data_IF_942302197179
#
_entry.id   IF_942302197179
#
_cell.length_a   1.000
_cell.length_b   1.000
_cell.length_c   1.000
_cell.angle_alpha   90.00
_cell.angle_beta   90.00
_cell.angle_gamma   90.00
#
_symmetry.space_group_name_H-M   'P 1'
#
loop_
_entity.id
_entity.type
_entity.pdbx_description
1 polymer ?
#
# COMPACT_ATOMS: atom_id res chain seq x y z
N UNK A 1 -10.12 -16.30 1.25
CA UNK A 1 -9.47 -15.10 1.98
C UNK A 1 -9.44 -13.97 1.30
N UNK A 2 -9.54 -12.52 2.13
CA UNK A 2 -9.00 -11.07 1.48
C UNK A 2 -8.37 -10.33 1.97
N UNK A 3 -7.22 -10.20 1.63
CA UNK A 3 -5.31 -10.23 1.81
C UNK A 3 -5.50 -8.25 1.29
N UNK A 4 -5.57 -7.10 1.97
CA UNK A 4 -4.78 -5.49 1.58
C UNK A 4 -3.35 -5.97 1.66
N UNK A 5 -2.88 -5.44 0.68
CA UNK A 5 -1.36 -5.64 0.48
C UNK A 5 -0.90 -3.59 0.00
N UNK A 6 -0.43 -3.19 1.00
CA UNK A 6 -0.13 -1.81 1.24
C UNK A 6 1.51 -1.64 0.28
N UNK A 7 1.49 -1.22 -0.64
CA UNK A 7 2.89 -0.99 -1.33
C UNK A 7 3.18 0.25 -1.75
N UNK A 8 3.88 0.89 -1.61
CA UNK A 8 4.96 2.25 -1.63
C UNK A 8 6.19 1.92 -2.90
N UNK A 9 6.46 1.32 -3.08
CA UNK A 9 7.51 0.67 -4.54
C UNK A 9 9.04 0.66 -3.84
N UNK A 10 8.96 0.86 -2.03
CA UNK A 10 10.25 0.39 -1.35
C UNK A 10 10.17 -1.36 -1.08
N UNK A 11 11.68 -1.45 -1.06
CA UNK A 11 12.19 -2.55 -0.72
C UNK A 11 11.35 -3.50 0.10
N UNK A 12 11.03 -2.87 1.07
CA UNK A 12 10.33 -3.76 2.25
C UNK A 12 9.09 -3.63 1.56
N UNK A 13 8.47 -2.57 1.28
CA UNK A 13 6.66 -2.90 0.70
C UNK A 13 6.41 -3.82 -0.65
N UNK A 14 7.93 -4.56 -1.49
CA UNK A 14 8.13 -5.58 -2.36
C UNK A 14 8.00 -7.22 -1.52
N UNK A 15 9.46 -6.81 -0.26
CA UNK A 15 9.41 -7.93 0.65
C UNK A 15 7.51 -8.81 0.98
N UNK A 16 7.19 -7.69 1.20
CA UNK A 16 5.63 -8.05 1.81
C UNK A 16 4.69 -8.63 0.73
N UNK A 17 4.85 -8.28 -0.78
CA UNK A 17 4.82 -9.61 -2.08
C UNK A 17 5.62 -10.48 -1.89
N UNK A 18 6.62 -10.63 -1.89
CA UNK A 18 7.68 -11.80 -1.99
C UNK A 18 6.53 -12.97 -1.54
N UNK A 19 6.74 -12.21 0.40
CA UNK A 19 6.36 -13.11 1.60
C UNK A 19 5.11 -13.37 1.17
N UNK A 20 4.15 -13.09 0.47
CA UNK A 20 2.64 -13.40 0.25
C UNK A 20 2.71 -14.46 -1.01
N UNK A 21 3.21 -13.96 -1.50
CA UNK A 21 3.30 -15.39 -2.88
C UNK A 21 4.40 -16.57 -2.37
N UNK A 22 5.20 -16.45 -2.08
CA UNK A 22 6.01 -17.46 -1.91
C UNK A 22 5.21 -18.38 -0.48
N UNK A 23 3.88 -17.77 0.45
CA UNK A 23 3.51 -18.35 1.62
C UNK A 23 1.86 -18.97 0.48
N UNK A 24 1.84 -18.11 -0.54
CA UNK A 24 0.42 -18.74 -1.29
C UNK A 24 -0.43 -20.10 -0.88
N UNK A 25 0.49 -21.46 -0.40
CA UNK A 25 0.04 -22.09 -0.26
C UNK A 25 0.00 -22.66 1.17
N UNK A 26 -0.24 -21.37 1.63
CA UNK A 26 -0.79 -21.72 3.37
C UNK A 26 -2.25 -21.08 3.07
N UNK A 27 -2.45 -20.57 2.08
CA UNK A 27 -4.28 -20.38 1.78
C UNK A 27 -4.82 -21.44 1.42
N UNK A 28 -6.08 -21.75 1.60
CA UNK A 28 -6.56 -23.25 1.56
C UNK A 28 -7.20 -22.45 -0.08
N UNK A 29 -7.27 -21.50 -0.70
CA UNK A 29 -7.47 -21.11 -1.60
C UNK A 29 -6.52 -19.46 -1.80
N UNK A 30 -6.37 -19.14 -3.88
CA UNK A 30 -5.70 -18.30 -3.48
C UNK A 30 -6.44 -17.26 -3.15
N UNK A 31 -5.58 -16.18 -2.29
CA UNK A 31 -6.24 -14.81 -1.75
C UNK A 31 -6.90 -13.81 -3.00
N UNK A 32 -7.70 -13.54 -2.50
CA UNK A 32 -8.36 -11.88 -3.34
C UNK A 32 -7.42 -11.12 -2.84
N UNK A 33 -6.34 -10.31 -3.58
CA UNK A 33 -5.43 -9.17 -3.09
C UNK A 33 -6.22 -7.61 -3.96
N UNK A 34 -6.29 -6.90 -2.55
CA UNK A 34 -6.57 -5.67 -2.46
C UNK A 34 -5.01 -4.76 -2.81
N UNK A 35 -4.27 -4.50 -3.32
CA UNK A 35 -3.15 -4.04 -4.04
C UNK A 35 -2.97 -2.31 -4.10
N UNK A 36 -2.72 -1.69 -2.73
CA UNK A 36 -2.86 -0.55 -2.45
C UNK A 36 -1.74 0.59 -2.27
N UNK A 37 -1.75 1.57 -2.98
CA UNK A 37 -0.63 2.40 -2.85
C UNK A 37 -1.31 3.73 -2.52
N UNK A 38 -1.06 4.55 -1.29
CA UNK A 38 -1.37 5.51 -0.72
C UNK A 38 -0.71 6.78 -1.00
N UNK A 39 -0.93 7.98 -1.51
CA UNK A 39 -0.32 9.34 -1.49
C UNK A 39 -0.84 10.40 -0.27
N UNK A 40 0.01 11.36 -0.40
CA UNK A 40 -0.73 11.86 0.99
C UNK A 40 -0.83 13.22 0.06
N UNK A 41 -2.19 13.72 0.67
CA UNK A 41 -2.32 15.23 -0.57
C UNK A 41 -1.61 16.47 -0.74
N UNK A 42 -1.74 16.67 -1.34
CA UNK A 42 -0.61 17.93 -2.55
C UNK A 42 -1.20 19.07 -1.58
N UNK A 43 -0.26 19.99 -0.87
CA UNK A 43 -0.85 21.01 0.29
C UNK A 43 -1.38 21.57 -0.81
N UNK A 44 -2.66 22.35 -0.20
CA UNK A 44 -3.74 23.92 -0.98
C UNK A 44 -2.78 24.67 -0.53
N UNK A 45 -1.99 25.08 -1.20
CA UNK A 45 -1.31 26.54 -1.20
C UNK A 45 -1.51 27.46 -1.40
N UNK A 46 -2.26 28.64 -0.91
CA UNK A 46 -3.14 29.95 -1.33
C UNK A 46 -2.29 30.35 -2.89
N UNK A 47 -3.54 30.41 -3.94
CA UNK A 47 -2.97 30.28 -5.28
C UNK A 47 -2.43 29.41 -6.07
N UNK A 48 -2.07 28.61 -5.39
CA UNK A 48 -1.37 26.88 -6.34
C UNK A 48 -2.77 26.36 -7.07
N UNK A 49 -4.03 26.88 -7.51
CA UNK A 49 -5.08 26.39 -8.47
C UNK A 49 -5.02 27.04 -9.45
N UNK A 50 -4.28 28.13 -8.69
CA UNK A 50 -3.89 29.07 -10.07
C UNK A 50 -2.88 29.35 -10.83
N UNK A 51 -1.88 28.10 -10.93
CA UNK A 51 -0.67 27.72 -11.38
C UNK A 51 -0.35 25.94 -12.14
N UNK A 52 -1.32 25.66 -10.86
CA UNK A 52 -0.96 24.37 -11.14
C UNK A 52 -3.09 23.69 -11.34
N UNK A 53 -3.65 23.26 -12.44
CA UNK A 53 -4.67 22.63 -12.73
C UNK A 53 -5.23 21.50 -12.30
N UNK A 54 -6.27 21.18 -12.00
CA UNK A 54 -6.98 19.99 -10.89
C UNK A 54 -6.29 18.49 -11.97
N UNK A 55 -6.38 18.86 -13.18
CA UNK A 55 -5.97 17.68 -14.22
C UNK A 55 -4.76 17.62 -14.08
N UNK A 56 -4.05 18.59 -13.48
CA UNK A 56 -2.41 17.86 -13.48
C UNK A 56 -1.81 17.40 -12.32
N UNK A 57 -2.68 17.82 -10.92
CA UNK A 57 -2.78 17.17 -9.96
C UNK A 57 -3.27 15.26 -10.42
N UNK A 58 -4.43 15.60 -10.62
CA UNK A 58 -5.10 14.15 -11.09
C UNK A 58 -3.98 13.17 -11.61
N UNK A 59 -3.08 13.69 -12.59
CA UNK A 59 -2.56 13.21 -13.65
C UNK A 59 -1.13 12.83 -12.29
N UNK A 60 -0.87 13.59 -12.09
CA UNK A 60 0.44 13.36 -11.12
C UNK A 60 0.09 12.00 -9.81
N UNK A 61 -0.77 12.20 -9.05
CA UNK A 61 -1.24 11.00 -8.60
C UNK A 61 -1.49 9.52 -9.01
N UNK A 62 -1.92 9.61 -9.91
CA UNK A 62 -2.14 8.59 -11.05
C UNK A 62 -0.44 7.84 -11.57
N UNK A 63 -0.08 8.64 -11.85
CA UNK A 63 1.30 8.62 -12.81
C UNK A 63 2.32 8.07 -11.18
N UNK A 64 2.49 8.77 -10.00
CA UNK A 64 2.99 8.49 -8.96
C UNK A 64 2.42 6.93 -8.71
N UNK A 65 1.14 6.74 -8.29
CA UNK A 65 0.33 5.67 -7.51
C UNK A 65 0.61 4.46 -8.56
N UNK A 66 0.84 4.75 -9.99
CA UNK A 66 1.18 3.48 -10.69
C UNK A 66 2.54 2.83 -10.53
N UNK A 67 3.47 3.91 -10.69
CA UNK A 67 4.96 3.60 -10.51
C UNK A 67 4.80 3.22 -8.84
N UNK A 68 4.59 3.73 -7.79
CA UNK A 68 4.45 2.53 -6.60
C UNK A 68 4.32 1.28 -7.06
N UNK A 69 2.94 0.83 -7.60
CA UNK A 69 2.92 0.02 -7.95
C UNK A 69 3.26 -0.89 -8.77
N UNK A 70 3.68 -0.89 -9.89
CA UNK A 70 4.33 -1.44 -11.40
C UNK A 70 5.50 -2.35 -10.63
N UNK A 71 6.10 -2.40 -9.98
CA UNK A 71 6.93 -3.66 -9.58
C UNK A 71 5.81 -4.81 -8.77
N UNK A 72 5.23 -4.27 -7.83
CA UNK A 72 4.24 -5.67 -7.48
C UNK A 72 3.15 -6.23 -7.76
N UNK A 73 3.03 -5.38 -8.87
CA UNK A 73 1.78 -5.84 -10.32
C UNK A 73 2.75 -6.94 -10.89
N UNK A 74 3.88 -6.71 -11.61
CA UNK A 74 4.84 -7.49 -12.28
C UNK A 74 4.98 -9.02 -11.85
N UNK A 75 5.51 -8.45 -10.22
CA UNK A 75 5.49 -9.86 -9.47
C UNK A 75 3.95 -10.54 -9.23
N UNK A 76 3.25 -10.18 -8.75
CA UNK A 76 1.80 -10.99 -8.64
C UNK A 76 1.58 -11.61 -10.15
N UNK A 77 1.81 -10.89 -11.35
CA UNK A 77 1.14 -11.36 -12.36
C UNK A 77 2.30 -12.45 -12.66
N UNK A 78 3.32 -12.80 -12.76
CA UNK A 78 4.20 -13.80 -12.51
C UNK A 78 3.62 -14.68 -11.75
N UNK A 79 3.54 -14.68 -10.83
CA UNK A 79 2.62 -15.95 -9.43
C UNK A 79 1.58 -16.15 -10.02
N UNK A 80 0.80 -15.31 -10.64
CA UNK A 80 -0.73 -15.77 -11.39
C UNK A 80 -2.04 -15.41 -10.34
N UNK A 81 -1.60 -14.77 -9.11
CA UNK A 81 -2.25 -13.92 -8.23
C UNK A 81 -3.23 -12.84 -8.79
N UNK A 82 -4.55 -13.05 -8.89
CA UNK A 82 -4.90 -11.77 -9.18
C UNK A 82 -5.19 -10.69 -8.04
N UNK A 83 -5.75 -9.36 -8.21
CA UNK A 83 -5.74 -8.32 -7.37
C UNK A 83 -6.47 -7.55 -8.08
N UNK A 84 -7.01 -6.57 -7.29
CA UNK A 84 -8.00 -5.27 -7.74
C UNK A 84 -6.62 -3.85 -7.11
N UNK A 85 -5.93 -3.33 -7.92
CA UNK A 85 -4.98 -2.30 -7.82
C UNK A 85 -5.93 -0.70 -7.47
N UNK A 86 -5.47 -0.21 -6.48
CA UNK A 86 -6.34 0.83 -6.32
C UNK A 86 -5.09 2.04 -5.46
N UNK A 87 -5.42 3.26 -6.22
CA UNK A 87 -4.52 4.40 -5.91
C UNK A 87 -5.56 5.17 -4.88
N UNK A 88 -4.76 5.39 -3.51
CA UNK A 88 -5.88 6.28 -2.67
C UNK A 88 -5.21 7.84 -2.36
N UNK A 89 -5.90 8.86 -1.96
CA UNK A 89 -5.19 9.85 -1.27
C UNK A 89 -5.48 10.19 -0.05
N UNK A 90 -4.66 10.18 0.78
CA UNK A 90 -5.00 10.70 2.39
C UNK A 90 -3.40 10.36 3.36
N UNK A 91 -3.59 10.92 4.61
CA UNK A 91 -3.05 10.06 5.63
C UNK A 91 -2.57 8.27 5.58
N UNK A 92 -1.69 8.09 4.92
CA UNK A 92 -1.21 6.43 4.84
C UNK A 92 -1.73 5.32 5.53
N UNK A 93 -1.50 5.34 7.08
CA UNK A 93 -1.79 4.65 8.32
C UNK A 93 -3.39 4.56 8.22
N UNK A 94 -3.95 5.72 8.37
CA UNK A 94 -5.37 6.16 8.37
C UNK A 94 -6.74 5.44 7.09
N UNK A 95 -5.56 5.49 5.95
CA UNK A 95 -6.57 5.53 4.52
C UNK A 95 -6.14 3.49 4.72
N UNK A 96 -5.04 3.14 5.16
CA UNK A 96 -4.83 1.91 4.76
C UNK A 96 -5.94 1.15 5.44
N UNK A 97 -6.02 1.68 6.73
CA UNK A 97 -6.81 0.87 7.69
C UNK A 97 -8.23 0.92 7.38
N UNK A 98 -8.83 1.78 7.01
CA UNK A 98 -9.57 2.42 6.35
C UNK A 98 -10.51 1.56 5.21
N UNK A 99 -9.78 1.36 4.38
CA UNK A 99 -9.65 0.80 3.07
C UNK A 99 -9.57 -0.51 3.45
N UNK A 100 -9.22 -1.16 4.15
CA UNK A 100 -9.24 -2.63 4.60
C UNK A 100 -10.44 -3.06 5.13
N UNK A 101 -10.54 -2.10 6.29
CA UNK A 101 -12.27 -2.42 6.99
C UNK A 101 -13.38 -2.03 5.51
N UNK A 102 -13.29 -1.18 5.08
CA UNK A 102 -14.50 -0.99 3.95
C UNK A 102 -14.34 -1.72 2.71
N UNK A 103 -13.28 -2.52 2.63
CA UNK A 103 -13.61 -3.62 1.65
C UNK A 103 -13.60 -5.22 2.21
N UNK A 104 -13.91 -5.05 3.57
CA UNK A 104 -13.92 -6.40 4.85
C UNK A 104 -12.69 -7.11 4.13
N UNK A 105 -11.00 -6.83 3.95
CA UNK A 105 -10.00 -7.56 4.14
C UNK A 105 -9.77 -8.29 5.39
N UNK A 106 -9.49 -9.54 5.42
CA UNK A 106 -9.15 -10.34 6.88
C UNK A 106 -7.80 -10.02 7.15
N UNK A 107 -6.70 -9.17 6.41
CA UNK A 107 -5.52 -9.42 6.47
C UNK A 107 -5.21 -8.13 6.09
N UNK A 108 -4.23 -7.29 6.72
CA UNK A 108 -3.11 -6.07 6.40
C UNK A 108 -1.59 -7.18 5.94
N UNK A 109 -1.21 -7.00 4.85
CA UNK A 109 -0.06 -7.15 4.60
C UNK A 109 0.86 -5.30 4.39
N UNK A 110 1.94 -5.20 5.12
CA UNK A 110 2.84 -4.14 4.97
C UNK A 110 4.17 -4.62 5.15
N UNK A 111 4.96 -3.92 4.94
CA UNK A 111 7.01 -3.77 5.20
C UNK A 111 6.63 -3.12 6.34
N UNK A 112 7.91 -3.83 6.65
CA UNK A 112 8.03 -2.98 8.33
C UNK A 112 9.12 -1.96 8.38
N UNK A 113 8.80 -1.21 7.05
CA UNK A 113 9.59 -0.15 6.88
C UNK A 113 9.08 0.61 5.44
N UNK A 114 9.16 1.82 4.77
CA UNK A 114 9.21 2.54 3.69
C UNK A 114 10.15 3.20 2.99
N UNK A 115 9.55 3.96 2.40
CA UNK A 115 10.77 4.58 1.42
C UNK A 115 12.02 5.70 2.08
N UNK A 116 11.45 5.70 3.53
CA UNK A 116 11.97 6.85 4.34
C UNK A 116 12.88 6.15 5.38
N UNK A 117 13.27 4.93 5.15
CA UNK A 117 13.50 4.09 6.13
C UNK A 117 15.37 4.79 6.52
N UNK A 118 15.17 5.55 7.62
CA UNK A 118 16.70 5.66 7.95
C UNK A 118 17.37 5.06 9.26
N UNK A 119 18.02 4.52 9.41
CA UNK A 119 19.17 3.93 10.41
C UNK A 119 18.60 2.71 10.92
N UNK A 120 18.87 2.72 12.49
CA UNK A 120 18.72 1.37 13.26
C UNK A 120 17.15 1.56 14.22
N UNK A 121 16.30 2.27 13.14
CA UNK A 121 14.68 1.97 14.07
C UNK A 121 13.98 0.54 13.43
N UNK A 122 13.40 -0.37 14.27
CA UNK A 122 12.98 -1.82 14.24
C UNK A 122 12.00 -1.46 13.43
N UNK A 123 10.83 -0.91 13.32
CA UNK A 123 9.73 -0.46 12.72
C UNK A 123 9.52 1.24 12.00
N UNK A 124 9.32 1.20 11.01
CA UNK A 124 8.62 2.47 10.57
C UNK A 124 7.76 3.26 11.41
N UNK A 125 7.50 4.07 10.87
CA UNK A 125 6.26 5.08 11.64
C UNK A 125 4.91 4.86 10.81
N UNK A 126 5.13 4.40 9.91
CA UNK A 126 3.88 3.91 8.80
C UNK A 126 3.15 2.73 9.35
N UNK A 127 4.28 1.60 9.42
CA UNK A 127 3.82 0.17 10.09
C UNK A 127 3.16 0.54 11.84
N UNK A 128 4.29 0.96 12.16
CA UNK A 128 3.55 1.24 13.93
C UNK A 128 2.44 1.88 13.77
N UNK A 129 2.00 2.66 13.10
CA UNK A 129 0.66 3.37 13.24
C UNK A 129 -0.65 2.37 12.69
N UNK A 130 -0.13 1.67 11.66
CA UNK A 130 -1.17 1.11 10.93
C UNK A 130 -1.87 -0.07 12.22
N UNK A 131 -0.40 -0.73 12.62
CA UNK A 131 -0.43 -1.52 13.88
C UNK A 131 -1.43 -1.26 15.19
N UNK A 132 -1.01 0.31 15.69
CA UNK A 132 -1.84 1.00 16.72
C UNK A 132 -3.64 1.62 16.03
N UNK A 133 -3.65 1.53 14.82
CA UNK A 133 -5.08 1.89 14.60
C UNK A 133 -5.90 0.50 14.01
N UNK A 134 -5.27 -0.49 13.54
CA UNK A 134 -5.99 -1.25 12.53
C UNK A 134 -6.41 -2.52 13.81
N UNK A 135 -8.26 -2.71 13.41
CA UNK A 135 -8.59 -3.62 14.19
C UNK A 135 -8.84 -5.04 13.23
N UNK A 136 -8.35 -4.70 11.79
CA UNK A 136 -8.34 -6.17 11.20
C UNK A 136 -6.45 -6.64 11.82
N UNK A 137 -6.44 -7.65 11.55
CA UNK A 137 -4.96 -8.52 12.09
C UNK A 137 -4.13 -8.00 10.75
N UNK A 138 -2.43 -7.25 10.92
CA UNK A 138 -1.62 -7.06 10.74
C UNK A 138 -0.89 -8.01 10.26
N UNK A 139 -0.08 -8.39 9.23
CA UNK A 139 1.06 -9.41 9.14
C UNK A 139 2.01 -7.73 8.74
N UNK A 140 3.08 -7.79 9.54
CA UNK A 140 4.57 -7.22 9.60
C UNK A 140 5.75 -8.21 8.61
N UNK A 141 6.01 -7.69 7.14
CA UNK A 141 7.15 -8.25 7.08
C UNK A 141 8.46 -7.87 6.69
N UNK A 142 9.61 -8.23 6.84
CA UNK A 142 10.44 -7.51 6.75
C UNK A 142 11.85 -7.96 6.03
#
# INVERSE_FOLDING_TARGET
MKILLAVDGSKYSLDAVDCLIEHADWYREKPAVELVSVHLPVPKLPRMHLVVGKNQIERYYREEGEAMQAAAKKKLDAAGIGYNAVILIGQVAETVVAHAKKTRCDLIFVGTHGRTAAGNMLLGSIATKVLHLSTVPVLLVR
#
